data_IF_237689613683
#
_entry.id   IF_237689613683
#
_cell.length_a   1.000
_cell.length_b   1.000
_cell.length_c   1.000
_cell.angle_alpha   90.00
_cell.angle_beta   90.00
_cell.angle_gamma   90.00
#
_symmetry.space_group_name_H-M   'P 1'
#
loop_
_entity.id
_entity.type
_entity.pdbx_description
1 polymer ?
#
# COMPACT_ATOMS: atom_id res chain seq x y z
N UNK A 1 8.57 -3.83 -20.01
CA UNK A 1 7.98 -3.70 -18.93
C UNK A 1 9.14 -4.71 -18.01
N UNK A 2 10.03 -4.50 -16.77
CA UNK A 2 10.61 -6.03 -16.34
C UNK A 2 10.40 -6.51 -15.40
N UNK A 3 9.04 -6.71 -14.99
CA UNK A 3 8.19 -7.52 -14.20
C UNK A 3 6.49 -7.57 -14.71
N UNK A 4 6.68 -7.60 -16.05
CA UNK A 4 5.52 -7.69 -16.80
C UNK A 4 3.87 -7.20 -15.89
N UNK A 5 3.63 -6.16 -15.00
CA UNK A 5 2.47 -5.86 -14.18
C UNK A 5 2.73 -4.30 -14.72
N UNK A 6 1.22 -4.13 -15.01
CA UNK A 6 1.06 -2.71 -14.97
C UNK A 6 1.08 -1.39 -14.03
N UNK A 7 2.01 -0.42 -13.62
CA UNK A 7 1.91 0.51 -12.63
C UNK A 7 0.53 0.81 -12.29
N UNK A 8 0.19 0.61 -10.84
CA UNK A 8 -0.99 1.30 -10.35
C UNK A 8 -0.40 2.35 -9.40
N UNK A 9 -1.34 3.31 -9.67
CA UNK A 9 -1.34 4.51 -8.44
C UNK A 9 -2.30 5.68 -8.21
N UNK A 10 -2.77 6.35 -7.56
CA UNK A 10 -3.49 7.10 -7.07
C UNK A 10 -3.47 8.47 -7.66
N UNK A 11 -4.18 9.69 -7.34
CA UNK A 11 -3.71 11.01 -7.66
C UNK A 11 -2.97 11.64 -5.80
N UNK A 12 -2.21 12.11 -6.02
CA UNK A 12 -1.30 12.91 -5.32
C UNK A 12 -1.71 13.91 -4.59
N UNK A 13 -1.13 14.01 -3.23
CA UNK A 13 -1.54 15.44 -2.65
C UNK A 13 -0.89 16.82 -3.32
N UNK A 14 0.15 16.60 -3.92
CA UNK A 14 0.19 18.09 -4.89
C UNK A 14 -0.73 17.99 -5.41
N UNK A 15 -1.51 17.30 -6.39
CA UNK A 15 -2.44 17.75 -7.29
C UNK A 15 -3.68 18.71 -6.51
N UNK A 16 -3.89 17.83 -5.38
CA UNK A 16 -5.11 18.72 -4.21
C UNK A 16 -4.86 20.19 -4.16
N UNK A 17 -3.16 20.23 -3.69
CA UNK A 17 -2.75 21.57 -3.58
C UNK A 17 -2.27 22.76 -4.29
N UNK A 18 -2.26 22.52 -5.58
CA UNK A 18 -1.91 23.18 -6.63
C UNK A 18 -3.96 23.17 -6.99
N UNK A 19 -4.45 22.67 -7.10
CA UNK A 19 -6.31 22.78 -7.40
C UNK A 19 -6.58 23.67 -6.36
N UNK A 20 -6.15 23.66 -5.12
CA UNK A 20 -6.65 23.91 -3.79
C UNK A 20 -8.24 23.81 -3.23
N UNK A 21 -8.61 22.88 -3.97
CA UNK A 21 -9.89 22.23 -3.01
C UNK A 21 -9.93 20.59 -3.52
N UNK A 22 -9.95 19.52 -2.51
CA UNK A 22 -10.04 17.97 -2.73
C UNK A 22 -11.28 17.53 -3.62
N UNK A 23 -12.27 18.36 -3.96
CA UNK A 23 -13.17 17.63 -4.67
C UNK A 23 -13.13 18.19 -6.13
N UNK A 24 -12.19 19.67 -6.52
CA UNK A 24 -12.10 20.16 -7.25
C UNK A 24 -11.33 19.20 -8.08
N UNK A 25 -10.34 18.99 -7.65
CA UNK A 25 -9.08 17.81 -8.24
C UNK A 25 -9.37 16.61 -8.41
N UNK A 26 -10.57 16.03 -7.61
CA UNK A 26 -10.89 14.64 -8.48
C UNK A 26 -12.11 14.43 -9.43
N UNK A 27 -12.39 15.77 -9.52
CA UNK A 27 -13.21 15.44 -10.72
C UNK A 27 -12.63 16.28 -11.93
N UNK A 28 -11.56 17.07 -11.58
CA UNK A 28 -10.58 17.39 -12.27
C UNK A 28 -9.81 15.67 -13.40
N UNK A 29 -9.53 15.21 -12.35
CA UNK A 29 -8.76 13.89 -12.24
C UNK A 29 -9.59 12.68 -12.68
N UNK A 30 -11.15 12.50 -12.32
CA UNK A 30 -11.94 11.70 -13.08
C UNK A 30 -12.22 12.30 -14.75
N UNK A 31 -12.03 13.80 -15.07
CA UNK A 31 -12.52 14.37 -16.48
C UNK A 31 -11.56 14.10 -17.55
N UNK A 32 -10.10 13.82 -16.81
CA UNK A 32 -8.58 13.76 -17.36
C UNK A 32 -8.17 12.65 -17.73
N UNK A 33 -8.08 11.60 -17.12
CA UNK A 33 -7.61 10.12 -16.66
C UNK A 33 -8.41 9.38 -17.40
N UNK A 34 -7.59 8.37 -18.13
CA UNK A 34 -8.42 7.18 -18.53
C UNK A 34 -9.52 6.46 -17.37
N UNK A 35 -10.81 5.91 -18.44
CA UNK A 35 -11.79 5.42 -17.51
C UNK A 35 -10.75 3.90 -16.90
N UNK A 36 -9.92 3.68 -17.15
CA UNK A 36 -9.39 1.66 -16.67
C UNK A 36 -8.46 2.26 -15.23
N UNK A 37 -7.99 3.48 -15.23
CA UNK A 37 -7.17 4.45 -14.18
C UNK A 37 -8.46 4.54 -13.03
N UNK A 38 -7.87 3.56 -11.83
CA UNK A 38 -9.19 3.80 -11.01
C UNK A 38 -9.06 4.83 -9.84
N UNK A 39 -10.32 5.39 -9.76
CA UNK A 39 -10.73 6.94 -9.36
C UNK A 39 -10.84 6.27 -8.05
N UNK A 40 -9.27 7.06 -7.24
CA UNK A 40 -9.05 6.70 -5.62
C UNK A 40 -8.62 8.30 -5.16
N UNK A 41 -9.48 8.59 -4.82
CA UNK A 41 -9.25 10.16 -4.00
C UNK A 41 -8.12 10.12 -2.62
N UNK A 42 -6.90 11.13 -2.65
CA UNK A 42 -6.65 11.29 -1.05
C UNK A 42 -8.10 12.22 -0.64
N UNK A 43 -7.96 12.07 0.72
CA UNK A 43 -8.82 12.92 1.59
C UNK A 43 -8.28 13.51 2.68
N UNK A 44 -7.21 13.16 3.21
CA UNK A 44 -6.52 14.00 4.27
C UNK A 44 -5.46 15.09 4.02
N UNK A 45 -5.93 16.20 2.67
CA UNK A 45 -5.20 17.22 2.53
C UNK A 45 -5.25 18.30 3.05
N UNK A 46 -6.62 18.48 3.37
CA UNK A 46 -7.31 19.65 4.05
C UNK A 46 -8.12 20.00 5.40
N UNK A 47 -9.06 18.64 4.90
CA UNK A 47 -10.01 18.61 6.34
C UNK A 47 -10.07 17.47 6.69
N UNK A 48 -10.55 17.27 7.59
CA UNK A 48 -10.89 15.73 8.77
C UNK A 48 -11.55 14.85 7.83
N UNK A 49 -10.70 13.49 7.35
CA UNK A 49 -10.70 12.76 6.29
C UNK A 49 -12.17 11.99 6.02
N UNK A 50 -13.05 11.75 7.29
CA UNK A 50 -14.07 11.45 7.46
C UNK A 50 -15.57 12.94 6.53
N UNK A 51 -15.18 14.30 7.18
CA UNK A 51 -15.53 15.25 6.03
C UNK A 51 -15.48 14.93 4.39
N UNK A 52 -14.45 15.35 4.67
CA UNK A 52 -13.33 15.06 3.26
C UNK A 52 -14.21 14.11 1.77
N UNK A 53 -14.08 12.66 2.74
CA UNK A 53 -14.42 11.29 2.42
C UNK A 53 -16.12 11.56 1.69
N UNK A 54 -16.82 12.33 2.61
CA UNK A 54 -18.26 12.37 2.24
C UNK A 54 -18.61 13.82 1.26
N UNK A 55 -17.40 14.34 1.02
CA UNK A 55 -17.59 15.64 -0.01
C UNK A 55 -17.53 15.05 -1.14
N UNK A 56 -16.04 14.62 -1.20
CA UNK A 56 -15.65 13.57 -2.51
C UNK A 56 -16.67 12.49 -3.03
N UNK A 57 -17.13 11.72 -2.31
CA UNK A 57 -17.81 10.67 -2.25
C UNK A 57 -19.48 11.28 -2.95
N UNK A 58 -19.75 11.89 -2.33
CA UNK A 58 -21.46 13.05 -3.26
C UNK A 58 -21.22 13.88 -4.52
N UNK A 59 -20.12 13.98 -4.63
CA UNK A 59 -19.42 14.60 -6.07
C UNK A 59 -19.50 13.67 -7.20
N UNK A 60 -18.28 12.86 -6.94
CA UNK A 60 -17.90 11.76 -7.90
C UNK A 60 -19.35 10.43 -7.80
N UNK A 61 -20.20 10.10 -7.05
CA UNK A 61 -21.31 8.95 -6.80
C UNK A 61 -20.26 8.08 -7.07
N UNK A 62 -21.35 7.07 -8.10
CA UNK A 62 -20.84 5.34 -8.31
C UNK A 62 -19.23 5.79 -8.91
N UNK A 63 -19.01 6.55 -9.60
CA UNK A 63 -18.04 6.72 -10.00
C UNK A 63 -16.52 6.96 -9.14
N UNK A 64 -16.71 7.20 -7.29
CA UNK A 64 -15.73 7.01 -7.00
C UNK A 64 -15.46 5.34 -6.78
N UNK A 65 -14.51 4.90 -6.78
CA UNK A 65 -14.00 3.69 -6.12
C UNK A 65 -13.94 3.84 -4.66
N UNK A 66 -12.75 4.43 -4.55
CA UNK A 66 -12.37 4.57 -2.83
C UNK A 66 -11.70 5.53 -2.57
N UNK A 67 -11.68 5.92 -1.25
CA UNK A 67 -11.00 7.14 -0.46
C UNK A 67 -9.69 6.52 0.10
N UNK A 68 -8.85 6.92 -0.51
CA UNK A 68 -7.36 6.82 0.28
C UNK A 68 -7.32 7.95 2.04
N UNK A 69 -6.54 7.02 2.81
CA UNK A 69 -6.14 7.82 3.64
C UNK A 69 -4.47 7.60 4.17
N UNK A 70 -4.09 8.95 3.99
CA UNK A 70 -2.51 8.96 4.59
C UNK A 70 -1.79 9.59 5.38
N UNK A 71 -3.14 10.06 6.02
CA UNK A 71 -3.16 10.74 7.44
C UNK A 71 -1.13 11.06 8.29
N UNK A 72 -0.76 12.26 8.27
CA UNK A 72 0.55 12.71 8.74
C UNK A 72 0.53 11.51 10.40
N UNK A 73 1.52 11.87 10.82
CA UNK A 73 1.83 10.88 12.21
C UNK A 73 1.74 11.71 13.77
N UNK A 74 1.77 13.38 12.72
CA UNK A 74 1.70 14.44 13.42
C UNK A 74 0.01 15.06 13.50
N UNK A 75 -0.83 14.10 12.60
CA UNK A 75 -2.24 14.22 13.21
C UNK A 75 -2.38 12.54 13.75
N UNK A 76 -1.92 11.79 14.50
CA UNK A 76 -1.70 10.86 15.04
C UNK A 76 -1.88 9.30 14.08
N UNK A 77 -2.03 9.78 12.49
CA UNK A 77 -1.79 8.88 11.82
C UNK A 77 -2.71 8.48 11.38
N UNK A 78 -2.98 7.05 10.60
CA UNK A 78 -4.01 6.21 10.38
C UNK A 78 -4.83 5.54 11.11
N UNK A 79 -5.76 5.44 12.00
CA UNK A 79 -6.08 4.37 13.04
C UNK A 79 -7.07 3.71 12.66
N UNK A 80 -7.52 2.44 13.26
CA UNK A 80 -8.34 1.57 12.82
C UNK A 80 -9.72 2.48 13.75
N UNK A 81 -9.91 3.46 14.46
CA UNK A 81 -11.31 3.78 14.58
C UNK A 81 -11.66 5.16 13.60
N UNK A 82 -10.08 5.63 12.75
CA UNK A 82 -10.70 6.64 11.95
C UNK A 82 -11.25 6.10 10.76
N UNK A 83 -10.63 4.85 10.51
CA UNK A 83 -11.40 3.88 9.40
C UNK A 83 -12.68 3.50 9.55
N UNK A 84 -12.93 3.27 11.14
CA UNK A 84 -14.20 2.65 11.11
C UNK A 84 -15.21 3.97 11.12
N UNK A 85 -14.88 4.62 11.40
CA UNK A 85 -15.34 6.45 11.17
C UNK A 85 -15.80 6.87 9.67
N UNK A 86 -14.75 7.10 9.06
CA UNK A 86 -14.98 6.99 7.43
C UNK A 86 -16.18 5.86 7.06
N UNK A 87 -15.99 4.84 7.38
CA UNK A 87 -16.64 4.10 6.80
C UNK A 87 -18.33 3.80 7.23
N UNK A 88 -18.60 4.61 8.61
CA UNK A 88 -20.36 4.70 8.86
C UNK A 88 -20.17 6.09 8.26
N UNK A 89 -19.42 7.00 8.16
CA UNK A 89 -20.35 8.10 7.52
C UNK A 89 -20.67 8.00 5.77
N UNK A 90 -19.74 7.21 5.46
CA UNK A 90 -19.87 7.19 4.13
C UNK A 90 -21.03 5.85 3.56
N UNK A 91 -21.55 5.03 4.58
CA UNK A 91 -22.33 4.04 4.58
C UNK A 91 -23.79 5.43 4.95
N UNK A 92 -23.79 5.62 6.21
CA UNK A 92 -25.05 6.52 6.14
C UNK A 92 -25.44 7.48 5.57
N UNK A 93 -24.50 7.91 4.52
CA UNK A 93 -24.63 9.04 3.38
C UNK A 93 -25.35 8.06 2.28
N UNK A 94 -25.31 6.56 2.07
CA UNK A 94 -25.52 5.66 0.84
C UNK A 94 -24.31 5.29 0.13
N UNK A 95 -23.05 5.61 0.25
CA UNK A 95 -21.86 5.12 -0.39
C UNK A 95 -21.31 3.55 0.09
N UNK A 96 -22.02 2.93 0.01
CA UNK A 96 -21.50 1.68 0.74
C UNK A 96 -20.26 0.96 -0.15
N UNK A 97 -20.48 1.69 -1.46
CA UNK A 97 -19.69 0.91 -2.68
C UNK A 97 -18.54 1.53 -2.48
N UNK A 98 -18.17 2.52 -1.64
CA UNK A 98 -17.01 3.49 -1.74
C UNK A 98 -15.61 2.55 -0.78
N UNK A 99 -14.46 2.12 -1.24
CA UNK A 99 -13.78 1.23 -0.23
C UNK A 99 -12.49 2.30 0.15
N UNK A 100 -11.90 1.84 0.92
CA UNK A 100 -11.09 2.72 2.01
C UNK A 100 -9.72 1.73 1.77
N UNK A 101 -9.03 3.10 1.17
CA UNK A 101 -7.42 2.28 1.05
C UNK A 101 -6.64 2.71 2.60
N UNK A 102 -5.36 2.27 2.75
CA UNK A 102 -4.73 2.69 4.05
C UNK A 102 -3.13 2.53 3.06
N UNK A 103 -2.46 4.06 3.44
CA UNK A 103 -1.04 4.03 3.10
C UNK A 103 -0.48 4.92 4.49
N UNK A 104 0.53 4.96 4.58
CA UNK A 104 1.54 5.90 5.16
C UNK A 104 2.35 4.74 6.38
N UNK A 105 3.26 4.44 6.46
CA UNK A 105 3.73 3.81 8.10
C UNK A 105 3.12 2.43 8.02
N UNK A 106 3.24 1.54 6.78
CA UNK A 106 2.19 0.27 7.12
C UNK A 106 3.17 -0.54 7.13
N UNK A 107 3.38 -1.56 8.09
CA UNK A 107 3.71 -2.57 8.82
C UNK A 107 2.93 -3.69 8.53
N UNK A 108 3.20 -4.99 8.44
CA UNK A 108 2.53 -6.28 9.20
C UNK A 108 1.80 -6.18 10.46
N UNK A 109 2.81 -5.64 11.30
CA UNK A 109 1.80 -5.83 12.72
C UNK A 109 0.58 -4.46 12.71
N UNK A 110 0.64 -3.42 11.90
CA UNK A 110 -0.37 -2.63 11.42
C UNK A 110 -1.28 -2.96 10.48
N UNK A 111 -1.12 -3.59 9.76
CA UNK A 111 -2.03 -4.98 9.03
C UNK A 111 -2.63 -5.46 9.56
N UNK A 112 -2.01 -6.70 10.91
CA UNK A 112 -2.77 -7.65 11.28
C UNK A 112 -3.76 -6.33 12.73
N UNK A 113 -3.14 -5.95 13.28
CA UNK A 113 -3.93 -4.92 13.70
C UNK A 113 -5.29 -4.31 13.33
N UNK A 114 -5.49 -3.78 11.84
CA UNK A 114 -6.71 -3.64 11.43
C UNK A 114 -7.07 -5.32 10.90
N UNK A 115 -7.07 -6.12 10.94
CA UNK A 115 -7.20 -7.09 10.32
C UNK A 115 -8.10 -7.59 11.65
N UNK A 116 -7.14 -7.92 12.93
CA UNK A 116 -7.81 -8.45 14.00
C UNK A 116 -9.20 -8.00 14.33
N UNK A 117 -8.89 -6.22 14.34
CA UNK A 117 -10.11 -5.71 14.82
C UNK A 117 -11.18 -5.27 13.57
N UNK A 118 -11.01 -5.85 13.07
CA UNK A 118 -12.13 -5.99 12.09
C UNK A 118 -12.64 -4.46 11.61
N UNK A 119 -11.42 -3.99 11.18
CA UNK A 119 -11.31 -2.51 10.60
C UNK A 119 -12.24 -2.83 8.53
N UNK A 120 -12.46 -1.85 8.10
CA UNK A 120 -13.11 -2.05 6.95
C UNK A 120 -12.12 -1.42 6.08
N UNK A 121 -10.89 -2.18 5.63
CA UNK A 121 -9.88 -1.81 4.92
C UNK A 121 -9.78 -2.82 3.57
N UNK A 122 -10.01 -1.96 2.16
CA UNK A 122 -10.08 -2.98 0.70
C UNK A 122 -8.66 -2.63 0.57
N UNK A 123 -7.81 -2.15 1.23
CA UNK A 123 -6.24 -2.45 0.19
C UNK A 123 -5.03 -1.38 1.22
N UNK A 124 -3.87 -1.92 1.22
CA UNK A 124 -2.60 -1.68 1.91
C UNK A 124 -2.20 -0.73 0.98
N UNK A 125 -1.63 0.32 0.64
CA UNK A 125 -0.26 0.92 0.21
C UNK A 125 0.87 0.62 1.42
N UNK A 126 1.96 -0.15 0.81
CA UNK A 126 2.93 -0.38 1.68
C UNK A 126 4.06 -0.10 1.03
N UNK A 127 5.29 1.13 1.49
CA UNK A 127 6.57 1.37 0.80
C UNK A 127 7.55 1.18 1.17
N UNK A 128 8.17 1.94 1.99
CA UNK A 128 9.27 2.00 3.20
C UNK A 128 9.72 0.41 4.06
N UNK A 129 8.44 0.14 3.94
CA UNK A 129 8.84 -1.35 4.97
C UNK A 129 9.22 -2.68 4.22
N UNK A 130 8.79 -2.42 2.89
CA UNK A 130 9.26 -3.73 1.54
C UNK A 130 11.22 -2.62 1.03
N UNK A 131 10.57 -1.43 0.79
CA UNK A 131 11.89 -1.21 -0.27
C UNK A 131 12.99 -0.65 0.72
N UNK A 132 13.11 -0.84 2.02
CA UNK A 132 14.00 -0.25 2.95
C UNK A 132 14.28 -1.19 3.56
N UNK A 133 13.79 -2.37 3.09
CA UNK A 133 14.27 -3.80 3.60
C UNK A 133 15.54 -4.25 4.07
N UNK A 134 16.53 -4.41 5.06
CA UNK A 134 17.62 -4.88 4.58
C UNK A 134 18.30 -6.10 4.32
N UNK A 135 18.98 -5.92 3.58
CA UNK A 135 19.78 -7.07 2.66
C UNK A 135 19.91 -8.06 3.07
N UNK A 136 19.98 -9.72 3.31
CA UNK A 136 20.17 -10.54 3.70
C UNK A 136 21.63 -10.61 3.48
N UNK A 137 22.32 -10.88 4.05
CA UNK A 137 24.06 -11.13 4.05
C UNK A 137 24.15 -12.20 3.74
N UNK A 138 24.84 -12.50 2.25
CA UNK A 138 24.56 -13.96 2.05
C UNK A 138 26.39 -14.07 1.45
N UNK A 139 27.24 -15.13 1.73
CA UNK A 139 27.95 -15.38 1.16
C UNK A 139 28.29 -16.87 0.25
N UNK A 140 28.87 -16.37 -0.55
CA UNK A 140 29.04 -17.85 -1.83
C UNK A 140 31.20 -18.30 -1.08
N UNK A 141 30.71 -19.77 -0.41
CA UNK A 141 31.82 -20.36 -0.02
C UNK A 141 31.99 -21.29 -1.08
N UNK A 142 33.55 -21.94 -1.39
CA UNK A 142 33.83 -23.56 -2.04
C UNK A 142 33.67 -24.57 -0.66
N UNK A 143 32.86 -25.40 -1.22
CA UNK A 143 32.60 -26.52 0.05
C UNK A 143 33.41 -28.12 -0.92
N UNK A 144 33.45 -27.49 -1.94
CA UNK A 144 33.89 -28.71 -2.48
C UNK A 144 35.08 -28.50 -3.79
N UNK A 145 36.01 -29.48 -4.12
CA UNK A 145 36.92 -28.82 -5.23
C UNK A 145 37.50 -30.27 -6.05
N UNK A 146 36.89 -30.66 -7.00
CA UNK A 146 37.19 -31.97 -7.83
C UNK A 146 36.84 -32.89 -7.08
N UNK A 147 35.36 -33.03 -7.07
CA UNK A 147 34.70 -34.41 -5.66
C UNK A 147 35.78 -34.01 -4.50
N UNK A 148 36.60 -33.21 -4.04
CA UNK A 148 36.94 -33.54 -2.58
C UNK A 148 36.12 -32.54 -1.68
N UNK A 149 35.54 -32.66 -0.36
CA UNK A 149 34.98 -32.07 0.18
C UNK A 149 36.16 -31.25 0.96
N UNK A 150 36.17 -29.87 0.43
CA UNK A 150 37.03 -29.22 1.27
C UNK A 150 36.22 -27.54 1.78
N UNK A 151 36.59 -26.87 2.61
CA UNK A 151 36.07 -25.69 2.46
C UNK A 151 36.93 -24.64 3.68
N UNK A 152 36.36 -23.31 3.92
CA UNK A 152 37.29 -22.85 5.15
C UNK A 152 36.59 -22.71 6.47
N UNK A 153 37.63 -22.55 7.35
CA UNK A 153 37.13 -22.81 8.49
C UNK A 153 35.35 -21.69 9.03
N UNK A 154 34.64 -22.55 9.61
CA UNK A 154 33.47 -21.85 9.94
C UNK A 154 32.45 -22.85 9.06
N UNK A 155 33.19 -23.27 7.96
CA UNK A 155 32.39 -24.03 6.86
C UNK A 155 32.13 -25.24 7.31
N UNK A 156 31.16 -26.15 6.99
CA UNK A 156 31.32 -27.72 7.01
C UNK A 156 31.44 -28.07 5.52
N UNK A 157 32.94 -28.59 5.01
CA UNK A 157 33.21 -29.33 3.67
C UNK A 157 31.91 -30.24 3.19
N UNK A 158 32.06 -30.34 2.05
CA UNK A 158 30.96 -31.00 1.39
C UNK A 158 29.29 -30.37 0.69
N UNK A 159 29.51 -31.40 -0.11
CA UNK A 159 27.90 -31.06 -0.43
C UNK A 159 26.69 -30.83 0.07
N UNK A 160 25.80 -30.18 0.65
CA UNK A 160 24.61 -29.67 1.45
C UNK A 160 23.53 -30.12 0.54
N UNK A 161 22.97 -31.74 1.20
CA UNK A 161 22.11 -32.04 1.02
C UNK A 161 20.87 -30.82 1.12
N UNK A 162 20.04 -30.28 -0.09
CA UNK A 162 19.08 -29.58 0.48
C UNK A 162 17.78 -30.22 -0.38
N UNK A 163 16.60 -31.03 -0.24
CA UNK A 163 15.61 -31.66 -1.14
C UNK A 163 14.37 -30.66 -1.99
N UNK A 164 14.66 -29.41 -1.54
CA UNK A 164 14.30 -28.06 -1.56
C UNK A 164 14.86 -27.45 -2.85
N UNK A 165 16.35 -27.40 -2.55
CA UNK A 165 17.39 -26.82 -3.64
C UNK A 165 17.10 -27.57 -5.40
N UNK A 166 16.47 -26.93 -6.32
CA UNK A 166 16.49 -27.04 -8.00
C UNK A 166 17.68 -26.48 -8.52
N UNK A 167 18.26 -27.58 -9.52
CA UNK A 167 19.20 -27.30 -10.21
C UNK A 167 18.57 -25.73 -11.04
N UNK A 168 19.02 -24.31 -11.18
CA UNK A 168 19.01 -23.17 -11.87
C UNK A 168 19.88 -23.21 -12.78
N UNK A 169 19.46 -23.15 -14.48
CA UNK A 169 20.09 -23.47 -15.22
C UNK A 169 20.43 -22.12 -16.16
#
# INVERSE_FOLDING_TARGET
RLAEVEPSGTMPHALIIIIGDTVKATLLFDKHMSPDIPRVSLVDTFKDEAEESLRVAEALKEKLQSVRLDTPSERGGVTVELVKEVRARLDQAGHNNVGIFVSGGVTPERITNFLERKAPVDGFGVGSYISGARPIDFTADLHEVEGKPIAKRGRIPGITRNPRLKRVL
#
